data_IF_273084186543
#
_entry.id   IF_273084186543
#
_cell.length_a   1.000
_cell.length_b   1.000
_cell.length_c   1.000
_cell.angle_alpha   90.00
_cell.angle_beta   90.00
_cell.angle_gamma   90.00
#
_symmetry.space_group_name_H-M   'P 1'
#
loop_
_entity.id
_entity.type
_entity.pdbx_description
1 polymer ?
#
# COMPACT_ATOMS: atom_id res chain seq x y z
N UNK A 1 8.15 -42.19 52.53
CA UNK A 1 7.53 -40.62 52.12
C UNK A 1 7.44 -39.41 51.66
N UNK A 2 8.84 -39.34 51.48
CA UNK A 2 9.35 -37.85 51.16
C UNK A 2 9.83 -38.18 49.21
N UNK A 3 10.05 -39.42 48.66
CA UNK A 3 9.84 -39.54 47.47
C UNK A 3 9.26 -39.34 46.90
N UNK A 4 7.69 -39.14 46.69
CA UNK A 4 6.85 -38.92 46.13
C UNK A 4 5.83 -37.36 46.08
N UNK A 5 6.95 -36.79 46.79
CA UNK A 5 6.69 -35.35 46.64
C UNK A 5 7.09 -35.02 45.70
N UNK A 6 8.41 -35.58 45.36
CA UNK A 6 9.79 -34.80 44.29
C UNK A 6 9.49 -35.37 43.06
N UNK A 7 8.64 -36.32 42.50
CA UNK A 7 7.92 -36.85 41.75
C UNK A 7 6.85 -35.71 40.88
N UNK A 8 5.90 -35.20 41.37
CA UNK A 8 4.98 -34.01 41.35
C UNK A 8 5.49 -32.99 41.02
N UNK A 9 6.35 -32.52 41.90
CA UNK A 9 6.75 -31.46 41.83
C UNK A 9 7.61 -30.89 40.47
N UNK A 10 8.34 -32.20 39.78
CA UNK A 10 8.85 -32.42 38.33
C UNK A 10 7.85 -32.32 37.35
N UNK A 11 7.04 -33.02 37.64
CA UNK A 11 5.66 -33.08 36.61
C UNK A 11 4.95 -31.38 36.51
N UNK A 12 4.95 -31.23 37.59
CA UNK A 12 4.42 -29.63 37.56
C UNK A 12 5.38 -28.62 36.82
N UNK A 13 6.72 -28.85 37.14
CA UNK A 13 7.41 -28.15 36.39
C UNK A 13 7.83 -28.42 34.72
N UNK A 14 7.67 -29.34 34.28
CA UNK A 14 7.37 -30.01 32.91
C UNK A 14 6.40 -29.52 32.12
N UNK A 15 5.20 -29.33 33.02
CA UNK A 15 3.65 -28.50 32.63
C UNK A 15 3.64 -27.20 32.38
N UNK A 16 4.64 -26.22 32.82
CA UNK A 16 4.68 -24.80 32.73
C UNK A 16 5.10 -24.97 31.31
N UNK A 17 6.49 -25.48 31.49
CA UNK A 17 7.33 -25.04 29.50
C UNK A 17 6.65 -25.33 28.52
N UNK A 18 5.42 -25.97 28.43
CA UNK A 18 4.91 -26.16 27.34
C UNK A 18 4.16 -25.50 26.95
N UNK A 19 3.48 -24.03 27.31
CA UNK A 19 2.78 -23.29 27.10
C UNK A 19 3.11 -21.89 26.39
N UNK A 20 4.12 -21.79 25.86
CA UNK A 20 4.74 -20.79 25.26
C UNK A 20 4.49 -20.90 23.61
N UNK A 21 2.94 -20.63 23.53
CA UNK A 21 2.51 -19.99 22.16
C UNK A 21 3.39 -18.63 21.77
N UNK A 22 4.78 -18.34 20.71
CA UNK A 22 4.74 -16.96 19.90
C UNK A 22 3.84 -16.76 19.06
N UNK A 23 3.05 -15.26 19.53
CA UNK A 23 2.44 -14.70 19.11
C UNK A 23 2.56 -14.09 18.29
N UNK A 24 2.95 -14.23 16.89
CA UNK A 24 3.27 -13.57 15.86
C UNK A 24 2.16 -12.47 15.44
N UNK A 25 2.98 -11.06 15.50
CA UNK A 25 2.03 -10.46 14.78
C UNK A 25 1.61 -10.43 13.46
N UNK A 26 0.31 -11.11 13.08
CA UNK A 26 0.33 -11.28 11.88
C UNK A 26 0.21 -9.87 10.92
N UNK A 27 0.76 -9.29 10.25
CA UNK A 27 0.35 -7.91 9.59
C UNK A 27 -0.60 -8.26 8.55
N UNK A 28 -1.71 -7.50 8.69
CA UNK A 28 -2.90 -7.53 7.42
C UNK A 28 -2.17 -6.98 5.93
N UNK A 29 -2.20 -8.16 5.12
CA UNK A 29 -1.92 -8.04 3.98
C UNK A 29 -2.74 -6.94 3.36
N UNK A 30 -1.66 -6.26 2.51
CA UNK A 30 -2.19 -5.31 0.89
C UNK A 30 -3.12 -5.75 0.00
N UNK A 31 -4.20 -5.33 0.06
CA UNK A 31 -5.17 -5.87 -1.12
C UNK A 31 -4.62 -5.11 -2.60
N UNK A 32 -4.56 -3.73 -2.60
CA UNK A 32 -3.97 -3.15 -3.33
C UNK A 32 -3.09 -1.58 -3.12
N UNK A 33 -3.23 -0.57 -4.16
CA UNK A 33 -2.33 0.82 -3.93
C UNK A 33 -3.12 1.76 -4.19
N UNK A 34 -3.15 2.99 -3.78
CA UNK A 34 -3.23 3.88 -3.53
C UNK A 34 -2.54 4.62 -4.48
N UNK A 35 -3.15 5.15 -5.90
CA UNK A 35 -2.21 5.46 -6.74
C UNK A 35 -2.93 7.16 -7.02
N UNK A 36 -2.37 8.04 -7.37
CA UNK A 36 -2.53 9.61 -7.80
C UNK A 36 -1.80 9.87 -9.42
N UNK A 37 -2.48 10.25 -9.99
CA UNK A 37 -2.54 10.29 -11.56
C UNK A 37 -2.69 11.97 -11.53
N UNK A 38 -1.23 12.36 -12.47
CA UNK A 38 -1.50 14.02 -12.95
C UNK A 38 -1.71 13.63 -14.62
N UNK A 39 -2.94 14.44 -15.08
CA UNK A 39 -2.76 14.55 -16.48
C UNK A 39 -2.38 15.93 -16.77
N UNK A 40 -1.19 16.07 -17.46
CA UNK A 40 -0.16 17.50 -17.59
C UNK A 40 -0.93 18.52 -18.51
N UNK A 41 -1.69 17.82 -19.82
CA UNK A 41 -2.68 18.57 -20.25
C UNK A 41 -3.37 19.64 -19.93
N UNK A 42 -4.41 18.38 -19.01
CA UNK A 42 -5.57 19.37 -18.57
C UNK A 42 -5.20 19.94 -17.34
N UNK A 43 -4.29 19.78 -16.14
CA UNK A 43 -4.02 20.12 -15.14
C UNK A 43 -4.72 19.35 -13.83
N UNK A 44 -5.31 18.25 -14.44
CA UNK A 44 -6.43 17.44 -13.70
C UNK A 44 -5.45 16.24 -12.87
N UNK A 45 -5.45 16.72 -11.49
CA UNK A 45 -4.94 15.25 -10.97
C UNK A 45 -6.10 14.36 -10.16
N UNK A 46 -5.98 12.97 -9.94
CA UNK A 46 -6.97 11.99 -9.73
C UNK A 46 -6.38 11.57 -8.88
N UNK A 47 -7.13 10.65 -8.19
CA UNK A 47 -6.24 9.53 -6.65
C UNK A 47 -7.53 8.37 -7.31
N UNK A 48 -6.85 7.10 -7.45
CA UNK A 48 -7.60 5.74 -7.77
C UNK A 48 -6.64 4.88 -7.01
N UNK A 49 -7.56 3.29 -7.13
CA UNK A 49 -6.93 1.98 -6.64
C UNK A 49 -6.97 1.21 -7.75
N UNK A 50 -5.42 0.65 -7.24
CA UNK A 50 -4.95 -0.61 -8.30
C UNK A 50 -4.69 -1.48 -7.15
N UNK A 51 -5.81 -2.81 -7.43
CA UNK A 51 -5.50 -3.71 -6.85
C UNK A 51 -4.30 -4.53 -7.07
N UNK A 52 -3.70 -5.39 -6.40
CA UNK A 52 -2.34 -5.82 -6.59
C UNK A 52 -2.60 -7.13 -7.91
N UNK A 53 -1.48 -7.05 -8.31
CA UNK A 53 -1.77 -8.46 -9.38
C UNK A 53 -2.84 -7.63 -10.74
N UNK A 54 -3.15 -6.72 -10.72
CA UNK A 54 -4.37 -6.55 -11.46
C UNK A 54 -3.96 -5.60 -12.39
N UNK A 55 -4.57 -5.16 -13.79
CA UNK A 55 -4.31 -3.83 -14.62
C UNK A 55 -5.30 -2.93 -14.20
N UNK A 56 -5.02 -1.70 -14.14
CA UNK A 56 -5.69 -0.95 -14.16
C UNK A 56 -5.36 0.89 -15.11
N UNK A 57 -6.27 1.23 -15.50
CA UNK A 57 -6.01 2.26 -16.43
C UNK A 57 -6.07 4.14 -16.13
N UNK A 58 -5.25 4.59 -17.09
CA UNK A 58 -5.12 6.03 -16.42
C UNK A 58 -4.71 6.62 -18.14
N UNK A 59 -5.55 7.23 -18.48
CA UNK A 59 -5.63 7.55 -19.74
C UNK A 59 -4.86 6.80 -20.52
N UNK A 60 -4.13 6.98 -21.05
CA UNK A 60 -3.09 5.76 -22.44
C UNK A 60 -2.20 4.77 -21.56
N UNK A 61 -2.35 5.17 -19.84
CA UNK A 61 -1.49 4.24 -19.23
C UNK A 61 -2.08 2.39 -18.99
N UNK A 62 -1.31 1.60 -18.71
CA UNK A 62 -1.34 0.69 -18.32
C UNK A 62 -0.79 0.23 -16.89
N UNK A 63 -1.15 0.27 -15.97
CA UNK A 63 -0.43 0.43 -14.91
C UNK A 63 -0.69 -0.77 -14.02
N UNK A 64 -0.02 -1.80 -13.27
CA UNK A 64 0.05 -2.74 -12.58
C UNK A 64 0.93 -2.29 -11.33
N UNK A 65 0.54 -2.67 -10.10
CA UNK A 65 0.68 -2.84 -9.23
C UNK A 65 1.13 -4.26 -8.37
N UNK A 66 2.54 -4.58 -8.53
CA UNK A 66 2.77 -6.36 -7.94
C UNK A 66 3.13 -6.36 -6.19
N UNK A 67 2.92 -5.60 -6.05
CA UNK A 67 3.36 -5.42 -4.41
C UNK A 67 3.61 -4.13 -3.68
N UNK A 68 2.73 -4.05 -2.06
CA UNK A 68 2.45 -3.08 -1.55
C UNK A 68 3.71 -2.93 -0.37
N UNK A 69 4.40 -2.42 0.07
CA UNK A 69 5.06 -2.74 1.57
C UNK A 69 4.82 -1.14 2.28
N UNK A 70 4.12 -1.74 3.03
CA UNK A 70 3.48 -0.25 4.56
C UNK A 70 4.70 -0.34 5.56
N UNK A 71 5.15 0.68 6.45
CA UNK A 71 6.34 0.49 7.15
C UNK A 71 5.10 0.65 8.39
N UNK A 72 5.48 -0.28 9.69
CA UNK A 72 4.75 0.19 10.73
C UNK A 72 4.78 1.04 11.46
N UNK A 73 3.72 1.80 12.35
CA UNK A 73 3.45 2.79 12.85
C UNK A 73 4.77 3.32 14.08
N UNK A 74 5.77 2.22 14.06
CA UNK A 74 6.92 2.33 15.35
C UNK A 74 7.72 2.49 14.10
N UNK A 75 8.13 2.25 13.20
CA UNK A 75 9.38 2.84 12.23
C UNK A 75 8.74 4.63 11.48
N UNK A 76 9.74 5.09 10.90
CA UNK A 76 9.33 6.38 9.86
C UNK A 76 8.77 5.99 9.04
N UNK A 77 7.48 6.73 9.18
CA UNK A 77 6.38 6.17 7.94
C UNK A 77 7.17 6.20 6.11
N UNK A 78 6.81 5.16 5.61
CA UNK A 78 7.50 4.53 4.69
C UNK A 78 6.34 3.87 3.72
N UNK A 79 5.98 4.07 2.65
CA UNK A 79 5.41 3.20 1.93
C UNK A 79 5.79 3.10 0.19
N UNK A 80 6.56 1.62 -0.04
CA UNK A 80 7.11 0.69 -1.20
C UNK A 80 6.13 0.39 -1.95
N UNK A 81 6.51 0.95 -2.98
CA UNK A 81 5.81 -0.62 -4.14
C UNK A 81 5.88 -0.42 -5.37
N UNK A 82 5.90 -1.96 -5.91
CA UNK A 82 6.76 -2.06 -6.46
C UNK A 82 5.42 -1.86 -8.32
N UNK A 83 5.45 -1.29 -9.00
CA UNK A 83 5.06 -0.71 -10.42
C UNK A 83 5.43 -1.20 -11.57
N UNK A 84 4.96 -1.93 -12.19
CA UNK A 84 4.90 -2.11 -13.78
C UNK A 84 4.26 -0.73 -14.57
N UNK A 85 4.23 -0.13 -15.52
CA UNK A 85 3.53 0.94 -16.31
C UNK A 85 4.04 0.44 -17.41
N UNK A 86 3.36 0.65 -18.37
CA UNK A 86 3.19 0.20 -20.66
C UNK A 86 2.40 1.62 -20.81
N UNK A 87 2.64 2.04 -21.31
CA UNK A 87 1.74 3.11 -23.09
C UNK A 87 0.97 2.03 -23.85
N UNK A 88 -0.20 2.04 -24.03
CA UNK A 88 -1.16 1.65 -25.10
C UNK A 88 -1.86 2.74 -25.94
N UNK A 89 -0.98 3.32 -27.23
CA UNK A 89 -1.69 4.29 -28.06
C UNK A 89 -2.63 3.62 -28.76
N UNK A 90 -3.75 4.73 -28.91
CA UNK A 90 -5.14 4.52 -30.22
C UNK A 90 -4.04 4.20 -31.23
N UNK A 91 -4.28 3.06 -31.82
CA UNK A 91 -4.00 2.71 -33.00
C UNK A 91 -2.47 2.32 -33.26
N UNK A 92 -1.64 2.27 -32.62
CA UNK A 92 -0.28 1.75 -32.24
C UNK A 92 -0.95 -0.06 -32.25
N UNK A 93 -0.27 -0.53 -32.26
CA UNK A 93 0.35 -2.26 -32.57
C UNK A 93 1.23 -2.85 -31.28
N UNK A 94 0.78 -3.10 -30.12
CA UNK A 94 2.07 -3.39 -29.23
C UNK A 94 1.47 -2.32 -27.51
N UNK A 95 2.36 -2.58 -26.65
CA UNK A 95 2.76 -1.84 -25.41
C UNK A 95 3.92 -1.58 -25.27
N UNK A 96 4.26 0.13 -25.09
CA UNK A 96 5.47 0.40 -25.07
C UNK A 96 5.89 0.51 -23.11
N UNK A 97 6.69 -0.19 -22.61
CA UNK A 97 7.18 0.22 -21.33
C UNK A 97 7.93 0.97 -21.03
N UNK A 98 7.01 2.18 -19.82
CA UNK A 98 7.66 3.09 -19.54
C UNK A 98 8.75 2.99 -17.98
N UNK A 99 7.99 2.26 -17.49
CA UNK A 99 8.48 2.15 -16.18
C UNK A 99 8.48 0.76 -15.57
N UNK A 100 9.72 0.39 -14.48
CA UNK A 100 9.37 -1.02 -14.01
C UNK A 100 10.44 -0.57 -12.76
N UNK A 101 9.62 -0.37 -11.71
CA UNK A 101 10.53 -0.72 -10.21
C UNK A 101 10.37 -0.09 -8.61
N UNK A 102 10.44 0.26 -8.16
CA UNK A 102 10.07 0.47 -7.22
C UNK A 102 9.89 2.09 -6.84
N UNK A 103 8.69 2.26 -6.14
CA UNK A 103 7.95 3.87 -6.56
C UNK A 103 8.01 4.03 -4.53
N UNK A 104 8.10 4.99 -4.13
CA UNK A 104 8.02 5.35 -2.37
C UNK A 104 7.29 6.85 -2.58
N UNK A 105 6.31 6.80 -1.44
CA UNK A 105 5.17 7.61 -1.34
C UNK A 105 5.79 9.03 -1.01
N UNK A 106 6.84 8.63 0.13
CA UNK A 106 7.60 9.91 1.18
C UNK A 106 8.28 10.50 -0.72
N UNK A 107 8.85 10.02 -1.24
CA UNK A 107 9.80 10.73 -2.67
C UNK A 107 9.43 9.81 -3.59
N UNK A 108 8.58 10.50 -4.65
CA UNK A 108 8.44 9.80 -5.71
C UNK A 108 9.27 9.97 -6.94
N UNK A 109 9.86 11.39 -6.52
CA UNK A 109 11.19 11.58 -7.50
C UNK A 109 12.04 11.13 -7.47
N UNK A 110 12.34 9.99 -6.06
CA UNK A 110 13.55 9.28 -6.80
C UNK A 110 13.63 8.32 -7.57
N UNK A 111 12.38 7.94 -7.76
CA UNK A 111 11.77 6.60 -8.84
C UNK A 111 10.45 7.07 -9.70
N UNK A 112 10.71 8.25 -10.43
CA UNK A 112 9.76 9.24 -11.11
C UNK A 112 9.32 8.52 -12.17
N UNK A 113 7.99 8.37 -12.88
CA UNK A 113 7.06 7.92 -14.53
C UNK A 113 8.05 9.20 -15.27
N UNK A 114 8.95 8.65 -15.86
CA UNK A 114 9.21 9.66 -17.53
C UNK A 114 8.36 9.89 -18.05
N UNK A 115 7.20 10.61 -18.15
CA UNK A 115 5.62 11.03 -19.02
C UNK A 115 5.40 12.00 -19.85
N UNK A 116 5.42 12.49 -20.74
CA UNK A 116 4.95 13.73 -21.60
C UNK A 116 4.16 14.36 -20.80
N UNK A 117 2.69 13.57 -20.98
CA UNK A 117 1.57 13.54 -21.14
C UNK A 117 0.96 13.56 -19.06
N UNK A 118 1.45 12.65 -18.97
CA UNK A 118 1.12 11.97 -17.51
C UNK A 118 2.16 11.58 -16.38
N UNK A 119 2.01 11.81 -15.22
CA UNK A 119 2.91 11.39 -13.80
C UNK A 119 1.55 10.66 -13.46
N UNK A 120 1.95 9.69 -12.45
CA UNK A 120 1.84 9.12 -11.47
C UNK A 120 2.75 8.67 -10.38
N UNK A 121 1.98 8.45 -9.29
CA UNK A 121 3.00 8.74 -7.96
C UNK A 121 2.29 7.73 -7.31
N UNK A 122 2.68 6.92 -5.91
CA UNK A 122 2.53 6.23 -4.98
C UNK A 122 1.44 7.27 -3.94
N UNK A 123 0.74 6.62 -3.24
CA UNK A 123 0.11 7.48 -1.92
C UNK A 123 0.43 6.94 -0.71
N UNK A 124 -0.38 5.35 -0.79
CA UNK A 124 -0.60 4.67 -0.09
C UNK A 124 -0.64 2.72 0.03
N UNK A 125 -0.48 1.94 0.59
CA UNK A 125 -1.27 0.83 0.51
C UNK A 125 -2.28 0.78 0.78
N UNK A 126 -3.74 0.10 0.17
CA UNK A 126 -5.17 -0.16 0.33
C UNK A 126 -5.07 -1.57 1.00
N UNK A 127 -6.29 -1.47 2.46
CA UNK A 127 -6.20 -3.02 2.40
C UNK A 127 -8.13 -2.87 2.23
N UNK A 128 -8.71 -3.90 2.27
CA UNK A 128 -9.98 -4.48 1.90
C UNK A 128 -11.07 -3.38 2.35
N UNK A 129 -10.54 -3.21 3.66
CA UNK A 129 -11.58 -2.13 4.72
C UNK A 129 -11.60 -0.89 3.84
N UNK A 130 -10.57 -0.30 3.40
CA UNK A 130 -10.05 1.58 3.16
C UNK A 130 -10.53 1.51 1.78
N UNK A 131 -11.07 0.40 0.91
CA UNK A 131 -11.32 0.88 -0.29
C UNK A 131 -13.10 1.32 -0.36
N UNK A 132 -13.63 0.83 0.40
CA UNK A 132 -14.96 1.58 0.78
C UNK A 132 -15.08 3.02 1.00
N UNK A 133 -14.32 3.23 2.00
CA UNK A 133 -14.33 4.39 2.66
C UNK A 133 -14.07 5.64 1.70
N UNK A 134 -13.12 5.96 0.47
CA UNK A 134 -12.65 6.61 -0.34
C UNK A 134 -13.53 7.26 -0.37
N UNK A 135 -15.12 7.39 -0.66
CA UNK A 135 -15.69 8.31 -1.00
C UNK A 135 -15.62 9.57 0.25
N UNK A 136 -15.84 8.61 1.30
CA UNK A 136 -15.82 9.41 2.33
C UNK A 136 -15.07 10.06 3.21
N UNK A 137 -13.72 9.54 2.93
CA UNK A 137 -12.37 10.95 3.86
C UNK A 137 -12.03 11.52 2.74
N UNK A 138 -12.56 11.50 1.20
CA UNK A 138 -12.10 13.15 0.24
C UNK A 138 -13.46 14.20 0.55
N UNK A 139 -14.59 13.88 1.20
CA UNK A 139 -15.51 14.65 1.92
C UNK A 139 -14.65 15.19 3.11
N UNK A 140 -14.44 14.22 3.88
CA UNK A 140 -13.73 14.78 5.73
C UNK A 140 -12.59 15.74 4.72
N UNK A 141 -11.63 15.58 4.24
CA UNK A 141 -10.68 16.19 3.70
C UNK A 141 -10.69 17.46 3.16
N UNK A 142 -11.89 17.98 2.08
CA UNK A 142 -12.17 18.68 1.50
C UNK A 142 -13.00 19.82 2.49
N UNK A 143 -13.88 19.26 3.51
CA UNK A 143 -14.83 20.33 4.63
C UNK A 143 -13.63 20.46 5.38
N UNK A 144 -12.26 19.93 5.80
CA UNK A 144 -11.35 20.45 6.65
C UNK A 144 -10.61 21.90 6.06
N UNK A 145 -10.27 21.44 4.84
CA UNK A 145 -9.21 22.71 3.93
C UNK A 145 -10.76 23.71 3.86
N UNK A 146 -11.96 23.41 3.65
CA UNK A 146 -12.46 24.89 3.84
C UNK A 146 -12.77 25.59 4.85
N UNK A 147 -12.53 24.91 6.09
CA UNK A 147 -12.66 25.68 7.72
C UNK A 147 -11.41 26.07 8.10
N UNK A 148 -10.50 25.39 7.51
CA UNK A 148 -9.07 26.51 7.60
C UNK A 148 -8.47 28.06 6.58
N UNK A 149 -9.76 27.60 5.72
CA UNK A 149 -9.63 29.22 5.15
C UNK A 149 -10.15 30.08 5.55
N UNK A 150 -11.33 29.69 6.54
CA UNK A 150 -12.28 30.77 7.45
C UNK A 150 -11.96 31.51 8.63
N UNK A 151 -10.54 31.52 9.09
CA UNK A 151 -9.98 31.67 10.17
C UNK A 151 -8.97 32.74 9.04
#
# INVERSE_FOLDING_TARGET
>A
MKTTAIAALVCVFAFLTLQSNPTWAQRAAATGVLLRGLDKITARITTFSAPLGEEVRFGTLRIRAQTCRKRPPEETPEVAVFLEIDEERPGEKGRLPLFSGWMFASSPALSALEHPVYDVWVIDCSTAAEDSDLPDRLKSEYSDRARDSRE
#
